data_IF_852575008373
#
_entry.id   IF_852575008373
#
_cell.length_a   1.000
_cell.length_b   1.000
_cell.length_c   1.000
_cell.angle_alpha   90.00
_cell.angle_beta   90.00
_cell.angle_gamma   90.00
#
_symmetry.space_group_name_H-M   'P 1'
#
loop_
_entity.id
_entity.type
_entity.pdbx_description
1 polymer ?
#
# COMPACT_ATOMS: atom_id res chain seq x y z
N UNK A 1 2.17 3.57 3.58
CA UNK A 1 2.53 4.37 4.70
C UNK A 1 2.49 5.68 5.24
N UNK A 2 2.28 5.16 6.89
CA UNK A 2 2.16 7.00 7.36
C UNK A 2 1.96 6.83 8.64
N UNK A 3 2.36 7.86 9.74
CA UNK A 3 2.32 8.07 10.90
C UNK A 3 3.38 7.11 11.63
N UNK A 4 4.19 7.34 11.13
CA UNK A 4 5.65 6.29 11.31
C UNK A 4 6.30 6.90 12.63
N UNK A 5 6.82 5.62 13.34
CA UNK A 5 7.91 6.56 14.20
C UNK A 5 9.59 6.30 13.63
N UNK A 6 9.56 5.15 13.24
CA UNK A 6 10.51 4.95 12.76
C UNK A 6 10.65 3.73 11.68
N UNK A 7 11.85 3.71 11.29
CA UNK A 7 11.57 2.60 10.29
C UNK A 7 13.05 1.69 10.40
N UNK A 8 13.24 0.19 10.66
CA UNK A 8 14.36 -0.51 11.17
C UNK A 8 14.65 -1.27 10.07
N UNK A 9 16.11 -1.38 9.38
CA UNK A 9 16.29 -2.48 8.39
C UNK A 9 17.81 -3.10 9.40
N UNK A 10 17.21 -4.57 9.59
CA UNK A 10 17.70 -5.61 9.68
C UNK A 10 18.43 -6.68 8.16
N UNK A 11 19.75 -6.84 8.63
CA UNK A 11 20.56 -7.13 7.49
C UNK A 11 20.81 -8.40 8.13
N UNK A 12 21.10 -9.46 6.88
CA UNK A 12 21.44 -10.96 7.32
C UNK A 12 20.13 -11.82 7.49
N UNK A 13 20.41 -12.99 7.74
CA UNK A 13 18.97 -13.85 8.68
C UNK A 13 18.16 -13.31 9.69
N UNK A 14 17.57 -13.42 9.80
CA UNK A 14 16.75 -13.20 10.42
C UNK A 14 15.42 -14.10 10.78
N UNK A 15 15.68 -15.66 10.92
CA UNK A 15 14.75 -16.44 10.66
C UNK A 15 14.80 -16.76 12.11
N UNK A 16 15.07 -16.87 13.10
CA UNK A 16 14.62 -17.29 14.40
C UNK A 16 13.45 -16.62 14.71
N UNK A 17 13.62 -15.18 14.48
CA UNK A 17 12.56 -14.01 14.67
C UNK A 17 11.08 -13.94 14.29
N UNK A 18 11.50 -13.96 13.12
CA UNK A 18 10.35 -13.50 11.97
C UNK A 18 10.41 -14.66 10.79
N UNK A 19 10.52 -15.75 10.95
CA UNK A 19 10.18 -16.61 10.12
C UNK A 19 11.41 -17.24 8.82
N UNK A 20 11.07 -18.17 8.04
CA UNK A 20 11.78 -18.76 7.70
C UNK A 20 12.25 -17.65 6.08
N UNK A 21 11.33 -16.59 5.57
CA UNK A 21 11.88 -15.79 4.53
C UNK A 21 12.58 -15.12 5.08
N UNK A 22 12.59 -14.42 6.15
CA UNK A 22 13.63 -13.47 6.70
C UNK A 22 15.13 -13.80 6.19
N UNK A 23 15.74 -14.64 4.76
CA UNK A 23 17.03 -14.64 4.69
C UNK A 23 17.93 -13.78 4.13
N UNK A 24 17.58 -12.86 4.02
CA UNK A 24 18.31 -11.80 3.52
C UNK A 24 18.42 -10.62 4.52
N UNK A 25 17.43 -10.44 5.25
CA UNK A 25 17.24 -9.55 6.00
C UNK A 25 15.86 -8.90 6.22
N UNK A 26 15.47 -7.99 6.51
CA UNK A 26 14.05 -7.30 7.23
C UNK A 26 13.93 -6.06 6.82
N UNK A 27 12.96 -4.88 6.41
CA UNK A 27 12.87 -3.22 6.68
C UNK A 27 11.44 -3.56 7.67
N UNK A 28 11.27 -3.26 8.47
CA UNK A 28 10.12 -3.12 9.84
C UNK A 28 9.52 -1.58 9.91
N UNK A 29 8.64 -1.48 9.70
CA UNK A 29 7.48 0.22 10.03
C UNK A 29 7.00 -0.10 10.92
N UNK A 30 7.86 0.72 11.97
CA UNK A 30 6.92 1.17 13.38
C UNK A 30 5.90 1.99 13.13
N UNK A 31 4.88 2.10 13.51
CA UNK A 31 3.76 3.26 13.41
C UNK A 31 4.00 3.54 14.79
N UNK A 32 3.65 5.34 15.20
CA UNK A 32 3.43 5.85 16.57
C UNK A 32 2.94 5.37 17.23
N UNK A 33 3.19 5.21 18.32
CA UNK A 33 1.83 5.18 19.59
C UNK A 33 1.34 6.18 20.12
N UNK A 34 -0.13 5.75 20.71
CA UNK A 34 -0.58 6.72 21.74
C UNK A 34 0.51 6.89 22.97
N UNK A 35 0.41 8.00 23.49
CA UNK A 35 1.11 9.03 24.29
C UNK A 35 0.38 9.96 25.03
N UNK A 36 0.81 10.45 26.55
CA UNK A 36 -0.48 11.22 27.18
C UNK A 36 0.28 12.64 26.83
N UNK A 37 0.85 12.79 26.04
CA UNK A 37 1.43 14.18 25.46
C UNK A 37 0.14 14.09 24.08
N UNK A 38 0.14 15.75 24.00
CA UNK A 38 -1.29 15.75 22.93
C UNK A 38 -0.43 16.27 21.86
N UNK A 39 -0.32 15.94 20.81
CA UNK A 39 0.53 16.23 19.66
C UNK A 39 -0.42 15.77 18.23
N UNK A 40 -0.06 16.60 17.38
CA UNK A 40 -1.00 16.56 16.39
C UNK A 40 -0.04 17.23 14.69
N UNK A 41 -0.49 16.74 13.37
CA UNK A 41 0.12 16.59 12.61
C UNK A 41 -0.43 16.86 11.31
N UNK A 42 -0.66 17.80 10.29
CA UNK A 42 -0.71 17.39 8.78
C UNK A 42 0.40 18.07 7.99
N UNK A 43 0.41 16.91 6.83
CA UNK A 43 1.32 16.29 6.01
C UNK A 43 0.26 16.68 4.66
N UNK A 44 0.97 17.43 3.25
CA UNK A 44 0.16 17.79 2.31
C UNK A 44 0.99 18.00 1.28
N UNK A 45 1.51 16.81 0.08
CA UNK A 45 2.20 16.99 -0.42
C UNK A 45 1.55 17.12 -2.18
N UNK A 46 1.95 17.80 -2.94
CA UNK A 46 1.32 18.17 -4.42
C UNK A 46 2.40 17.90 -5.42
N UNK A 47 1.78 17.26 -6.34
CA UNK A 47 3.09 16.58 -7.29
C UNK A 47 2.45 17.06 -9.18
N UNK A 48 3.25 16.72 -9.84
CA UNK A 48 2.39 16.45 -11.43
C UNK A 48 1.85 15.29 -11.59
N UNK A 49 0.98 15.48 -12.50
CA UNK A 49 0.20 14.36 -12.96
C UNK A 49 -1.28 14.17 -12.04
N UNK A 50 -1.57 15.20 -11.77
CA UNK A 50 -2.54 15.44 -10.37
C UNK A 50 -2.47 14.88 -9.29
N UNK A 51 -0.90 14.16 -8.51
CA UNK A 51 -0.92 14.29 -7.25
C UNK A 51 -0.83 14.70 -6.64
N UNK A 52 -1.75 14.13 -5.08
CA UNK A 52 -2.26 14.53 -4.05
C UNK A 52 -2.07 13.71 -3.08
N UNK A 53 -1.34 13.98 -2.24
CA UNK A 53 -1.38 13.13 -0.72
C UNK A 53 -1.58 14.26 0.50
N UNK A 54 -2.44 13.71 1.40
CA UNK A 54 -2.34 14.45 2.46
C UNK A 54 -2.56 13.21 3.54
N UNK A 55 -1.76 13.81 4.56
CA UNK A 55 -1.21 12.37 5.80
C UNK A 55 -1.96 13.42 7.07
N UNK A 56 -2.57 12.79 7.86
CA UNK A 56 -3.52 13.74 9.32
C UNK A 56 -3.31 12.45 10.06
N UNK A 57 -2.56 13.09 11.78
CA UNK A 57 -2.32 12.51 12.43
C UNK A 57 -2.81 13.49 13.80
N UNK A 58 -3.64 12.44 15.06
CA UNK A 58 -3.71 13.33 15.89
C UNK A 58 -4.07 12.30 17.48
N UNK A 59 -2.77 12.89 18.76
CA UNK A 59 -3.30 12.01 19.45
C UNK A 59 -2.82 12.44 20.82
N UNK A 60 -3.10 12.09 21.99
CA UNK A 60 -3.35 12.66 23.62
C UNK A 60 -3.99 11.29 24.53
N UNK A 61 -3.44 11.55 25.67
CA UNK A 61 -4.07 11.62 27.01
C UNK A 61 -5.51 11.88 27.06
N UNK A 62 -6.08 10.57 27.60
CA UNK A 62 -7.91 10.94 27.83
C UNK A 62 -7.85 10.79 29.98
N UNK A 63 -7.24 10.09 30.10
CA UNK A 63 -6.81 10.13 31.66
C UNK A 63 -5.61 9.71 31.41
N UNK A 64 -4.95 9.59 32.99
CA UNK A 64 -3.95 9.21 33.76
C UNK A 64 -3.19 7.56 32.86
N UNK A 65 -4.44 7.03 33.12
CA UNK A 65 -3.78 5.50 32.29
C UNK A 65 -4.25 4.99 30.94
N UNK A 66 -5.19 6.13 30.22
CA UNK A 66 -5.51 6.03 28.97
C UNK A 66 -5.11 6.94 27.68
N UNK A 67 -4.65 6.73 26.49
CA UNK A 67 -4.36 7.78 25.59
C UNK A 67 -4.93 7.04 24.54
N UNK A 68 -4.83 7.92 23.28
CA UNK A 68 -5.23 7.62 22.24
C UNK A 68 -5.01 8.15 20.68
N UNK A 69 -4.94 7.62 19.66
CA UNK A 69 -4.04 8.12 18.39
C UNK A 69 -5.10 7.86 17.56
N UNK A 70 -5.30 8.74 16.62
CA UNK A 70 -5.84 8.43 15.34
C UNK A 70 -5.31 9.25 14.07
N UNK A 71 -5.05 8.34 13.25
CA UNK A 71 -4.00 8.90 11.86
C UNK A 71 -5.11 8.25 10.73
N UNK A 72 -4.81 9.01 9.65
CA UNK A 72 -5.17 8.56 8.17
C UNK A 72 -4.21 9.45 7.21
N UNK A 73 -4.28 8.70 6.05
CA UNK A 73 -3.63 9.21 4.93
C UNK A 73 -4.74 8.72 3.52
N UNK A 74 -4.69 9.77 2.27
CA UNK A 74 -5.18 9.60 1.02
C UNK A 74 -3.95 10.07 0.23
N UNK A 75 -4.35 8.97 -0.61
CA UNK A 75 -3.18 9.15 -1.83
C UNK A 75 -4.07 9.53 -3.05
N UNK A 76 -3.68 10.28 -4.21
CA UNK A 76 -4.86 10.68 -5.68
C UNK A 76 -3.53 10.88 -6.48
N UNK A 77 -3.84 10.17 -7.62
CA UNK A 77 -3.18 10.60 -8.61
C UNK A 77 -3.86 10.48 -10.08
N UNK A 78 -3.35 11.36 -10.98
CA UNK A 78 -4.16 11.03 -12.34
C UNK A 78 -3.62 9.96 -12.79
N UNK A 79 -3.66 9.55 -14.38
CA UNK A 79 -2.61 8.13 -15.41
C UNK A 79 -1.70 9.15 -15.71
N UNK A 80 -0.09 8.16 -15.61
CA UNK A 80 0.76 8.76 -15.72
C UNK A 80 1.14 8.15 -17.51
N UNK A 81 0.32 7.30 -17.72
CA UNK A 81 0.40 6.97 -18.52
C UNK A 81 -0.75 6.94 -20.15
N UNK A 82 -0.59 7.44 -20.82
CA UNK A 82 -1.61 8.10 -21.74
C UNK A 82 -1.97 7.10 -22.92
N UNK A 83 -3.40 7.16 -23.00
CA UNK A 83 -4.17 6.19 -23.25
C UNK A 83 -4.67 7.25 -24.74
N UNK A 84 -4.51 6.73 -25.97
CA UNK A 84 -4.77 7.49 -27.09
C UNK A 84 -6.63 7.37 -27.54
N UNK A 85 -6.96 6.17 -26.59
CA UNK A 85 -8.02 5.40 -26.82
C UNK A 85 -9.25 5.55 -25.87
N UNK A 86 -8.48 5.80 -24.75
CA UNK A 86 -9.44 5.04 -23.62
C UNK A 86 -9.19 6.54 -22.34
N UNK A 87 -9.75 5.75 -21.20
CA UNK A 87 -8.93 6.66 -19.73
C UNK A 87 -7.46 6.46 -19.75
N UNK A 88 -6.45 7.21 -19.20
CA UNK A 88 -5.62 7.39 -19.03
C UNK A 88 -4.83 6.00 -17.90
N UNK A 89 -3.53 5.29 -18.15
CA UNK A 89 -3.68 4.39 -16.97
C UNK A 89 -2.68 4.46 -15.49
N UNK A 90 -2.40 3.67 -15.11
CA UNK A 90 -1.88 4.17 -13.62
C UNK A 90 -2.33 5.17 -12.91
N UNK A 91 -3.69 5.06 -12.62
CA UNK A 91 -4.57 6.33 -11.87
C UNK A 91 -4.31 6.01 -10.22
N UNK A 92 -4.04 6.12 -9.22
CA UNK A 92 -4.04 5.83 -7.80
C UNK A 92 -5.29 6.96 -7.15
N UNK A 93 -5.74 5.99 -6.12
CA UNK A 93 -6.82 6.19 -5.41
C UNK A 93 -7.09 5.69 -4.42
N UNK A 94 -5.87 5.79 -3.23
CA UNK A 94 -5.91 4.75 -2.00
C UNK A 94 -6.03 5.54 -0.64
N UNK A 95 -6.58 4.87 0.69
CA UNK A 95 -6.95 5.53 1.31
C UNK A 95 -6.51 4.76 2.87
N UNK A 96 -6.07 5.22 4.05
CA UNK A 96 -6.50 4.32 4.94
C UNK A 96 -6.22 5.19 6.46
N UNK A 97 -7.17 4.43 7.04
CA UNK A 97 -7.36 4.87 8.22
C UNK A 97 -6.97 4.02 9.90
N UNK A 98 -6.24 4.12 10.67
CA UNK A 98 -5.83 3.56 11.91
C UNK A 98 -6.35 4.64 13.39
N UNK A 99 -6.77 3.81 14.16
CA UNK A 99 -7.30 4.31 15.67
C UNK A 99 -6.72 3.01 16.35
N UNK A 100 -5.61 3.88 17.65
CA UNK A 100 -4.92 3.01 18.37
C UNK A 100 -5.59 3.52 20.08
N UNK A 101 -5.64 3.24 20.80
CA UNK A 101 -5.94 3.14 22.25
C UNK A 101 -4.79 2.04 22.90
N UNK A 102 -3.96 3.27 24.17
CA UNK A 102 -3.30 2.36 25.13
C UNK A 102 -4.03 2.60 26.61
N UNK A 103 -3.56 1.90 27.15
CA UNK A 103 -4.16 1.63 28.29
C UNK A 103 -3.11 0.83 29.36
N UNK A 104 -2.50 1.91 29.88
CA UNK A 104 -1.96 1.92 31.36
C UNK A 104 -1.94 1.68 32.47
N UNK A 105 -2.85 1.23 32.96
CA UNK A 105 -3.41 1.04 34.74
C UNK A 105 -2.51 0.88 35.38
N UNK A 106 -1.16 0.30 35.06
CA UNK A 106 -0.03 0.72 36.34
C UNK A 106 1.46 0.58 35.57
N UNK A 107 2.54 0.98 35.51
CA UNK A 107 3.55 0.74 35.37
C UNK A 107 4.71 -0.45 34.51
N UNK A 108 3.21 -1.75 35.66
CA UNK A 108 3.22 -3.13 35.04
C UNK A 108 2.90 -3.57 34.08
N UNK A 109 1.74 -3.25 33.55
CA UNK A 109 0.63 -3.49 32.86
C UNK A 109 0.46 -2.16 31.33
N UNK A 110 0.92 -3.02 30.03
CA UNK A 110 0.58 -1.93 28.93
C UNK A 110 0.21 -2.75 27.65
N UNK A 111 -1.19 -2.47 27.69
CA UNK A 111 -2.38 -2.94 26.64
C UNK A 111 -2.52 -1.90 25.80
N UNK A 112 -1.47 -2.40 24.30
CA UNK A 112 -1.96 -0.81 22.71
C UNK A 112 -3.18 -2.49 22.39
N UNK A 113 -4.63 -1.15 21.79
CA UNK A 113 -5.37 -2.05 20.66
C UNK A 113 -5.39 -1.22 19.65
N UNK A 114 -5.08 -1.74 18.50
CA UNK A 114 -5.19 -0.88 17.30
C UNK A 114 -5.99 -1.79 16.37
N UNK A 115 -6.76 -0.59 15.47
CA UNK A 115 -7.71 -0.88 14.61
C UNK A 115 -7.36 -0.15 13.31
N UNK A 116 -6.77 -1.05 12.05
CA UNK A 116 -6.57 -0.07 10.76
C UNK A 116 -7.74 -0.72 9.55
N UNK A 117 -8.32 0.28 8.75
CA UNK A 117 -8.60 0.26 7.48
C UNK A 117 -7.80 0.65 6.52
N UNK A 118 -7.91 0.11 5.20
CA UNK A 118 -7.34 0.42 3.88
C UNK A 118 -8.05 -0.23 2.87
N UNK A 119 -8.32 0.65 1.73
CA UNK A 119 -8.70 0.75 0.48
C UNK A 119 -7.21 0.71 -0.47
N UNK A 120 -7.04 0.50 -1.99
CA UNK A 120 -6.58 0.57 -2.71
C UNK A 120 -7.76 0.57 -3.86
N UNK A 121 -7.90 1.36 -4.37
CA UNK A 121 -8.87 1.67 -5.65
C UNK A 121 -7.99 2.19 -6.86
N UNK A 122 -6.76 1.59 -7.07
CA UNK A 122 -6.15 1.79 -8.34
C UNK A 122 -5.96 1.15 -9.66
N UNK A 123 -5.65 1.97 -10.85
CA UNK A 123 -5.55 0.80 -12.25
C UNK A 123 -4.10 0.86 -12.80
N UNK A 124 -3.50 0.07 -12.11
CA UNK A 124 -2.32 0.31 -12.44
C UNK A 124 -1.78 -1.36 -12.79
N UNK A 125 -2.71 -1.86 -13.65
CA UNK A 125 -2.53 -3.15 -14.62
C UNK A 125 -1.71 -2.40 -15.64
N UNK A 126 -1.73 -1.15 -16.58
CA UNK A 126 -0.79 -1.41 -17.78
C UNK A 126 0.53 -0.88 -18.07
N UNK A 127 0.83 -1.24 -18.62
CA UNK A 127 2.08 -1.56 -18.69
C UNK A 127 2.61 -0.58 -20.54
N UNK A 128 3.67 -0.27 -20.93
CA UNK A 128 3.68 0.00 -22.03
C UNK A 128 4.56 -1.31 -23.19
N UNK A 129 3.54 -1.38 -24.28
CA UNK A 129 4.02 -2.16 -24.86
C UNK A 129 4.67 -2.24 -26.05
N UNK A 130 5.72 -2.51 -26.09
CA UNK A 130 6.57 -2.39 -26.68
C UNK A 130 6.83 -3.33 -28.20
N UNK A 131 6.54 -2.76 -29.45
CA UNK A 131 6.20 -3.47 -30.22
C UNK A 131 7.43 -3.89 -31.42
N UNK A 132 8.46 -4.64 -31.18
CA UNK A 132 9.64 -4.73 -31.25
C UNK A 132 9.77 -5.94 -32.77
N UNK A 133 11.40 -5.93 -33.34
CA UNK A 133 11.71 -6.38 -34.57
C UNK A 133 10.55 -7.75 -34.85
N UNK A 134 10.18 -8.39 -36.01
CA UNK A 134 9.63 -9.54 -35.72
C UNK A 134 9.92 -10.11 -35.85
N UNK A 135 9.44 -11.42 -34.12
CA UNK A 135 9.74 -12.36 -33.84
C UNK A 135 9.08 -13.69 -35.08
N UNK A 136 9.15 -15.12 -34.53
CA UNK A 136 8.85 -15.75 -35.57
C UNK A 136 7.00 -15.91 -35.21
N UNK A 137 6.31 -15.50 -34.21
CA UNK A 137 4.87 -15.26 -34.11
C UNK A 137 4.40 -14.15 -34.64
N UNK A 138 5.08 -12.68 -34.89
CA UNK A 138 4.40 -11.74 -35.82
C UNK A 138 3.65 -11.46 -36.74
N UNK A 139 2.38 -11.15 -36.98
CA UNK A 139 1.49 -11.19 -38.58
C UNK A 139 2.55 -10.41 -39.29
N UNK A 140 3.36 -9.43 -38.93
CA UNK A 140 4.24 -8.20 -39.85
C UNK A 140 5.70 -7.54 -38.84
N UNK A 141 6.20 -7.25 -39.51
CA UNK A 141 7.44 -6.66 -38.95
C UNK A 141 7.23 -5.39 -38.00
N UNK A 142 7.75 -5.33 -36.66
CA UNK A 142 7.76 -4.38 -35.77
C UNK A 142 5.85 -4.46 -35.61
N UNK A 143 5.24 -5.44 -35.10
CA UNK A 143 3.69 -5.91 -35.08
C UNK A 143 3.76 -6.98 -33.35
N UNK A 144 2.95 -6.88 -32.69
CA UNK A 144 2.43 -8.06 -32.03
C UNK A 144 2.27 -9.00 -32.65
N UNK A 145 1.47 -9.94 -31.63
CA UNK A 145 0.84 -11.40 -32.25
C UNK A 145 -0.43 -11.01 -32.77
N UNK A 146 -1.21 -10.09 -32.65
CA UNK A 146 -2.46 -9.88 -33.35
C UNK A 146 -2.81 -8.66 -34.10
N UNK A 147 -1.26 -8.17 -34.36
CA UNK A 147 -1.05 -6.99 -35.62
C UNK A 147 -0.94 -5.64 -34.93
N UNK A 148 -0.89 -5.66 -33.53
CA UNK A 148 -0.55 -4.07 -33.11
C UNK A 148 0.76 -3.22 -33.35
N UNK A 149 0.59 -2.36 -33.52
CA UNK A 149 1.88 -1.50 -33.59
C UNK A 149 1.78 -0.38 -32.94
N UNK A 150 3.28 -0.49 -31.84
CA UNK A 150 3.06 0.98 -31.13
C UNK A 150 3.84 2.23 -32.36
N UNK A 151 2.84 3.17 -32.06
CA UNK A 151 2.64 4.18 -33.04
C UNK A 151 4.43 5.09 -33.27
N UNK A 152 4.70 5.34 -31.80
CA UNK A 152 5.75 6.44 -31.60
C UNK A 152 7.36 5.78 -31.09
N UNK A 153 6.92 5.06 -29.90
CA UNK A 153 8.13 4.26 -28.68
C UNK A 153 7.91 5.35 -27.80
N UNK A 154 7.01 5.60 -27.47
CA UNK A 154 7.01 6.95 -26.27
C UNK A 154 6.58 5.81 -24.85
N UNK A 155 7.31 5.68 -24.13
CA UNK A 155 7.18 4.40 -23.41
C UNK A 155 6.41 5.47 -22.31
N UNK A 156 5.55 6.23 -22.13
CA UNK A 156 4.24 7.30 -21.31
C UNK A 156 3.29 6.99 -22.34
N UNK A 157 3.29 6.82 -23.38
CA UNK A 157 1.94 6.46 -24.37
C UNK A 157 1.39 5.23 -25.24
N UNK A 158 0.29 4.80 -24.97
CA UNK A 158 -0.36 3.52 -25.68
C UNK A 158 -1.65 3.49 -26.06
N UNK A 159 -2.10 2.44 -26.41
CA UNK A 159 -3.44 2.06 -26.72
C UNK A 159 -4.12 0.59 -26.40
N UNK A 160 -4.77 1.10 -25.03
CA UNK A 160 -5.47 0.05 -24.88
C UNK A 160 -6.69 -0.05 -24.83
N UNK A 161 -7.56 -1.22 -24.85
CA UNK A 161 -9.57 -1.47 -24.46
C UNK A 161 -9.52 -1.61 -23.00
N UNK A 162 -8.77 -2.08 -22.43
CA UNK A 162 -9.16 -2.21 -20.87
C UNK A 162 -8.06 -1.63 -19.83
N UNK A 163 -8.57 -0.84 -19.05
CA UNK A 163 -7.76 0.25 -18.05
C UNK A 163 -7.08 -1.23 -16.93
N UNK A 164 -7.80 -1.59 -16.90
CA UNK A 164 -7.27 -2.52 -15.57
C UNK A 164 -7.73 -2.32 -14.22
N UNK A 165 -7.61 -3.27 -13.33
CA UNK A 165 -8.08 -2.53 -11.88
C UNK A 165 -7.15 -3.34 -10.91
N UNK A 166 -7.03 -2.20 -9.65
CA UNK A 166 -5.97 -3.25 -8.58
C UNK A 166 -7.13 -2.97 -7.48
N UNK A 167 -7.84 -3.45 -6.78
CA UNK A 167 -8.54 -3.36 -5.77
C UNK A 167 -8.72 -4.35 -4.73
N UNK A 168 -8.48 -3.59 -3.11
CA UNK A 168 -8.24 -3.80 -2.00
C UNK A 168 -8.82 -3.38 -0.97
N UNK A 169 -9.41 -4.21 -0.08
CA UNK A 169 -10.22 -3.61 1.06
C UNK A 169 -9.28 -4.71 2.12
N UNK A 170 -8.70 -3.76 3.18
CA UNK A 170 -8.26 -4.21 4.14
C UNK A 170 -8.39 -3.61 5.58
N UNK A 171 -9.03 -4.80 6.11
CA UNK A 171 -9.38 -4.75 7.61
C UNK A 171 -8.44 -5.15 8.46
N UNK A 172 -7.82 -4.92 9.17
CA UNK A 172 -7.10 -5.44 10.51
C UNK A 172 -7.23 -4.69 11.78
N UNK A 173 -6.74 -5.61 13.16
CA UNK A 173 -7.40 -5.62 14.35
C UNK A 173 -6.24 -6.06 14.96
N UNK A 174 -5.17 -5.38 15.92
CA UNK A 174 -4.03 -5.77 16.51
C UNK A 174 -4.33 -5.74 18.58
N UNK A 175 -4.05 -6.32 19.43
CA UNK A 175 -4.08 -6.34 20.50
C UNK A 175 -1.88 -6.56 21.29
N UNK A 176 -1.69 -5.82 21.67
CA UNK A 176 -0.61 -6.43 22.35
C UNK A 176 -0.39 -5.84 23.43
N UNK A 177 0.07 -7.05 24.43
CA UNK A 177 -0.10 -6.89 26.19
C UNK A 177 1.33 -6.68 26.32
N UNK A 178 2.01 -6.17 27.12
CA UNK A 178 2.94 -6.04 27.99
C UNK A 178 2.62 -6.12 29.39
N UNK A 179 3.35 -6.79 30.23
CA UNK A 179 3.10 -7.45 31.91
C UNK A 179 4.66 -7.86 31.57
N UNK A 180 4.66 -6.81 33.19
CA UNK A 180 6.07 -7.31 34.13
C UNK A 180 5.37 -7.73 35.09
N UNK A 181 6.23 -8.85 35.66
CA UNK A 181 5.77 -10.04 36.71
C UNK A 181 7.51 -10.10 37.45
N UNK A 182 7.83 -9.00 37.69
CA UNK A 182 8.73 -8.80 38.48
C UNK A 182 10.06 -8.47 37.93
N UNK A 183 10.87 -10.14 37.45
CA UNK A 183 11.99 -9.83 36.69
C UNK A 183 11.71 -10.32 35.47
N UNK A 184 10.64 -11.16 35.00
CA UNK A 184 10.25 -11.06 33.65
C UNK A 184 9.09 -10.34 33.39
N UNK A 185 8.99 -9.98 31.86
CA UNK A 185 8.00 -9.40 31.06
C UNK A 185 7.13 -10.41 30.31
N UNK A 186 6.10 -10.66 30.27
CA UNK A 186 5.07 -11.38 29.44
C UNK A 186 4.54 -10.20 28.06
N UNK A 187 4.86 -10.60 27.18
CA UNK A 187 4.29 -10.16 25.93
C UNK A 187 3.67 -10.91 25.20
N UNK A 188 2.69 -10.44 24.45
CA UNK A 188 1.63 -11.11 23.84
C UNK A 188 0.87 -10.25 22.38
N UNK A 189 1.09 -10.80 21.55
CA UNK A 189 0.71 -10.32 20.01
C UNK A 189 -0.14 -11.06 19.38
N UNK A 190 -1.45 -10.45 19.11
CA UNK A 190 -2.89 -11.09 18.50
C UNK A 190 -3.15 -10.03 17.56
N UNK A 191 -2.70 -10.96 16.30
CA UNK A 191 -4.00 -9.74 15.13
C UNK A 191 -4.53 -10.78 14.09
N UNK A 192 -5.70 -10.10 13.98
CA UNK A 192 -6.27 -10.47 12.85
C UNK A 192 -6.39 -9.36 11.64
N UNK A 193 -6.50 -10.14 10.32
CA UNK A 193 -6.63 -9.33 9.53
C UNK A 193 -7.89 -10.43 7.86
N UNK A 194 -9.15 -9.45 7.68
CA UNK A 194 -9.85 -9.71 6.56
C UNK A 194 -9.28 -8.94 5.33
N UNK A 195 -8.56 -9.30 4.19
CA UNK A 195 -8.76 -8.99 2.96
C UNK A 195 -9.63 -9.65 1.38
N UNK A 196 -10.44 -8.61 1.28
CA UNK A 196 -10.90 -8.76 -0.09
C UNK A 196 -10.22 -8.26 -1.26
N UNK A 197 -9.45 -8.74 -2.50
CA UNK A 197 -9.01 -8.29 -3.59
C UNK A 197 -9.26 -8.95 -4.66
N UNK A 198 -9.37 -7.78 -5.71
CA UNK A 198 -9.83 -8.13 -6.93
C UNK A 198 -8.67 -7.52 -7.92
N UNK A 199 -8.08 -7.82 -9.00
CA UNK A 199 -7.83 -7.77 -9.90
C UNK A 199 -8.43 -7.66 -11.77
N UNK A 200 -7.81 -6.80 -12.14
CA UNK A 200 -8.20 -7.45 -13.89
C UNK A 200 -6.85 -6.66 -14.51
N UNK A 201 -6.97 -7.22 -15.39
CA UNK A 201 -5.94 -6.40 -16.58
C UNK A 201 -5.83 -6.77 -17.46
N UNK A 202 -4.93 -6.10 -18.93
CA UNK A 202 -5.36 -6.23 -19.97
C UNK A 202 -4.15 -6.02 -20.15
N UNK A 203 -3.86 -8.02 -20.80
CA UNK A 203 -2.72 -8.77 -20.38
C UNK A 203 -2.35 -8.80 -22.23
N UNK A 204 -2.61 -8.38 -23.05
CA UNK A 204 -2.10 -7.85 -24.53
C UNK A 204 -1.55 -6.69 -24.55
N UNK A 205 -2.29 -5.25 -23.64
CA UNK A 205 -1.68 -3.93 -23.82
C UNK A 205 -1.83 -3.12 -25.25
N UNK A 206 -3.00 -3.84 -25.64
CA UNK A 206 -3.71 -3.26 -27.44
C UNK A 206 -5.02 -2.77 -27.17
N UNK A 207 -5.54 -2.22 -28.47
CA UNK A 207 -6.96 -1.84 -28.81
C UNK A 207 -8.01 -3.32 -29.25
N UNK A 208 -6.94 -4.28 -29.36
CA UNK A 208 -7.82 -5.41 -29.18
C UNK A 208 -8.19 -6.03 -28.09
N UNK A 209 -9.75 -6.36 -28.01
CA UNK A 209 -10.53 -6.72 -26.99
C UNK A 209 -9.49 -8.54 -27.31
N UNK A 210 -8.95 -8.86 -26.99
CA UNK A 210 -8.48 -10.14 -26.64
C UNK A 210 -8.03 -11.08 -25.41
N UNK A 211 -6.72 -10.51 -24.27
CA UNK A 211 -6.96 -11.26 -23.33
C UNK A 211 -6.77 -10.08 -22.38
N UNK A 212 -8.28 -9.51 -21.71
CA UNK A 212 -8.40 -8.90 -20.68
C UNK A 212 -8.68 -10.47 -19.88
N UNK A 213 -8.29 -10.12 -18.10
CA UNK A 213 -8.16 -10.69 -17.44
C UNK A 213 -8.89 -10.26 -15.97
N UNK A 214 -10.04 -10.79 -15.27
CA UNK A 214 -10.82 -10.33 -13.97
C UNK A 214 -11.00 -11.40 -13.13
#
# INVERSE_FOLDING_TARGET
LYDLERVEVLRGPQGTLFGRNATGGLVQYVTRKPSQDSDASVEVQLGSDGRQRVEAAVGGGFSDTVAGRISGVRNLSDGLMENSIGKDGQAADDYSARGQLLFEPSDDLSILVKGQYSRDDSDRGNYFHETGDAGAFTPAPATDFFGYREPDGDPWTGAWDFNGFNKADVAQGTVKVDWKLGATTLSYVGDYQDIEHRYGEDSDVSPNNVFNFT
#
